data_IF_753445642749
#
_entry.id   IF_753445642749
#
_cell.length_a   1.000
_cell.length_b   1.000
_cell.length_c   1.000
_cell.angle_alpha   90.00
_cell.angle_beta   90.00
_cell.angle_gamma   90.00
#
_symmetry.space_group_name_H-M   'P 1'
#
loop_
_entity.id
_entity.type
_entity.pdbx_description
1 polymer ?
#
# COMPACT_ATOMS: atom_id res chain seq x y z
N UNK A 1 31.44 31.01 -22.49
CA UNK A 1 31.08 29.91 -22.24
C UNK A 1 30.32 29.09 -20.74
N UNK A 2 30.95 29.98 -19.49
CA UNK A 2 30.15 30.26 -18.15
C UNK A 2 29.07 30.46 -18.34
N UNK A 3 28.43 31.45 -19.20
CA UNK A 3 26.83 32.25 -19.17
C UNK A 3 26.30 30.90 -19.77
N UNK A 4 26.31 30.48 -20.78
CA UNK A 4 25.77 29.09 -21.59
C UNK A 4 25.77 27.92 -20.28
N UNK A 5 26.54 27.77 -19.36
CA UNK A 5 26.53 26.50 -18.42
C UNK A 5 25.33 26.80 -17.85
N UNK A 6 25.32 27.93 -17.32
CA UNK A 6 24.38 28.78 -16.20
C UNK A 6 22.77 28.24 -16.92
N UNK A 7 22.85 29.04 -17.99
CA UNK A 7 21.60 28.37 -18.40
C UNK A 7 21.02 27.27 -18.85
N UNK A 8 21.77 26.52 -19.39
CA UNK A 8 21.73 25.08 -19.07
C UNK A 8 21.41 24.27 -17.99
N UNK A 9 21.77 24.51 -17.01
CA UNK A 9 21.11 24.19 -15.55
C UNK A 9 20.43 24.55 -15.24
N UNK A 10 20.17 25.97 -15.16
CA UNK A 10 18.71 26.33 -15.28
C UNK A 10 17.64 26.06 -15.64
N UNK A 11 18.00 25.69 -16.72
CA UNK A 11 16.78 24.72 -17.53
C UNK A 11 16.38 23.68 -17.15
N UNK A 12 17.41 22.65 -17.29
CA UNK A 12 17.06 21.14 -16.65
C UNK A 12 16.45 21.21 -15.29
N UNK A 13 16.71 22.16 -14.32
CA UNK A 13 16.04 22.68 -12.84
C UNK A 13 14.75 22.83 -13.33
N UNK A 14 14.35 23.81 -13.87
CA UNK A 14 13.00 24.09 -14.26
C UNK A 14 12.50 23.14 -14.92
N UNK A 15 12.93 22.33 -15.90
CA UNK A 15 12.16 20.97 -16.49
C UNK A 15 11.99 20.05 -15.56
N UNK A 16 12.36 19.77 -14.57
CA UNK A 16 12.79 18.67 -13.77
C UNK A 16 11.67 19.01 -12.51
N UNK A 17 11.48 20.72 -11.92
CA UNK A 17 10.18 20.93 -11.25
C UNK A 17 8.78 20.85 -11.87
N UNK A 18 8.55 21.24 -13.39
CA UNK A 18 7.57 21.16 -14.21
C UNK A 18 7.09 19.79 -14.32
N UNK A 19 7.61 18.69 -14.04
CA UNK A 19 7.42 17.20 -14.23
C UNK A 19 6.69 16.81 -12.78
N UNK A 20 6.57 17.46 -11.51
CA UNK A 20 6.08 17.16 -10.62
C UNK A 20 5.21 18.34 -10.00
N UNK A 21 4.24 17.65 -9.89
CA UNK A 21 2.80 18.40 -9.02
C UNK A 21 2.40 18.03 -7.53
N UNK A 22 1.95 19.23 -7.06
CA UNK A 22 1.53 18.57 -5.60
C UNK A 22 0.28 18.63 -5.60
N UNK A 23 -0.43 17.54 -5.53
CA UNK A 23 -1.77 17.45 -5.44
C UNK A 23 -2.31 17.35 -3.79
N UNK A 24 -3.54 18.20 -3.99
CA UNK A 24 -4.00 18.53 -2.47
C UNK A 24 -5.22 18.00 -2.19
N UNK A 25 -5.79 17.37 -1.81
CA UNK A 25 -7.60 16.78 -1.41
C UNK A 25 -8.03 16.59 -0.16
N UNK A 26 -9.35 16.13 0.29
CA UNK A 26 -10.04 15.75 1.56
C UNK A 26 -9.76 14.94 1.62
N UNK A 27 -9.69 14.02 2.95
CA UNK A 27 -9.78 12.59 3.51
C UNK A 27 -10.38 12.66 4.79
N UNK A 28 -10.14 11.58 5.51
CA UNK A 28 -10.71 11.58 7.13
C UNK A 28 -9.72 10.80 7.84
N UNK A 29 -10.00 10.59 9.04
CA UNK A 29 -9.37 9.61 9.98
C UNK A 29 -10.39 8.62 10.53
N UNK A 30 -10.82 7.91 9.73
CA UNK A 30 -11.01 6.65 9.74
C UNK A 30 -9.72 5.53 10.55
N UNK A 31 -10.15 5.11 12.14
CA UNK A 31 -9.30 4.04 12.57
C UNK A 31 -9.08 2.90 11.63
N UNK A 32 -10.37 2.01 11.45
CA UNK A 32 -10.73 0.96 11.51
C UNK A 32 -11.34 0.56 9.89
N UNK A 33 -11.41 -0.90 8.90
CA UNK A 33 -12.36 -0.35 7.90
C UNK A 33 -13.78 -0.59 8.34
N UNK A 34 -13.80 -1.35 8.96
CA UNK A 34 -15.68 -0.85 10.09
C UNK A 34 -16.28 0.29 10.16
N UNK A 35 -15.01 1.54 10.39
CA UNK A 35 -15.57 2.74 10.45
C UNK A 35 -15.80 3.16 8.83
N UNK A 36 -14.93 3.07 8.06
CA UNK A 36 -14.73 3.49 6.51
C UNK A 36 -16.30 2.75 6.04
N UNK A 37 -16.72 1.64 6.35
CA UNK A 37 -17.86 0.80 5.94
C UNK A 37 -19.05 1.16 6.77
N UNK A 38 -18.80 1.41 7.91
CA UNK A 38 -20.24 1.92 8.57
C UNK A 38 -20.63 3.44 9.36
N UNK A 39 -19.28 3.98 8.98
CA UNK A 39 -19.29 5.29 9.51
C UNK A 39 -18.29 6.56 9.33
N UNK A 40 -18.08 6.25 7.84
CA UNK A 40 -17.26 7.38 7.18
C UNK A 40 -17.52 8.53 7.30
N UNK A 41 -18.90 9.08 7.08
CA UNK A 41 -19.34 10.51 7.10
C UNK A 41 -18.98 11.21 8.59
N UNK A 42 -18.76 10.35 9.61
CA UNK A 42 -18.74 10.69 10.82
C UNK A 42 -17.31 11.06 11.41
N UNK A 43 -16.14 11.05 10.39
CA UNK A 43 -14.99 10.32 10.86
C UNK A 43 -14.15 12.14 10.64
N UNK A 44 -13.23 11.89 11.51
CA UNK A 44 -12.45 13.49 11.41
C UNK A 44 -11.77 14.15 10.05
N UNK A 45 -11.99 15.13 9.52
CA UNK A 45 -11.29 15.43 8.18
C UNK A 45 -10.26 15.81 8.22
N UNK A 46 -9.18 15.33 7.00
CA UNK A 46 -8.26 15.51 7.30
C UNK A 46 -7.77 15.78 5.54
N UNK A 47 -7.36 17.03 5.44
CA UNK A 47 -6.44 17.18 4.29
C UNK A 47 -4.85 16.35 3.69
N UNK A 48 -4.96 15.73 2.65
CA UNK A 48 -4.06 15.12 2.10
C UNK A 48 -3.63 15.36 1.20
N UNK A 49 -1.89 15.26 1.09
CA UNK A 49 -1.48 15.53 0.10
C UNK A 49 -0.55 14.41 -0.93
N UNK A 50 -0.10 14.62 -2.09
CA UNK A 50 0.65 13.34 -2.84
C UNK A 50 1.79 14.54 -3.89
N UNK A 51 2.34 13.51 -4.43
CA UNK A 51 3.38 14.52 -5.35
C UNK A 51 3.27 13.54 -6.68
N UNK A 52 2.24 14.02 -7.56
CA UNK A 52 2.23 13.31 -9.03
C UNK A 52 3.39 13.72 -9.82
N UNK A 53 4.12 12.80 -10.53
CA UNK A 53 5.21 12.82 -11.36
C UNK A 53 5.04 12.00 -12.61
N UNK A 54 5.64 12.50 -13.59
CA UNK A 54 5.95 12.07 -14.60
C UNK A 54 6.77 12.12 -15.23
N UNK A 55 6.59 10.55 -16.53
CA UNK A 55 8.03 10.43 -16.62
C UNK A 55 8.74 11.84 -18.05
N UNK A 56 10.39 11.48 -18.03
CA UNK A 56 11.07 12.91 -18.21
C UNK A 56 10.30 12.79 -19.82
N UNK A 57 10.11 12.25 -20.93
CA UNK A 57 9.70 12.31 -21.89
C UNK A 57 8.00 13.23 -22.03
N UNK A 58 7.44 13.89 -20.85
CA UNK A 58 6.26 14.09 -20.54
C UNK A 58 5.58 15.02 -22.27
N UNK A 59 4.63 14.80 -21.90
CA UNK A 59 3.50 14.95 -23.16
C UNK A 59 2.66 15.72 -23.17
N UNK A 60 2.08 17.10 -22.99
CA UNK A 60 0.65 16.96 -22.38
C UNK A 60 -0.36 17.10 -23.19
N UNK A 61 -0.27 16.50 -24.46
CA UNK A 61 -1.66 16.28 -25.22
C UNK A 61 -1.43 14.41 -24.74
N UNK A 62 -0.86 13.71 -24.12
CA UNK A 62 -1.21 12.46 -23.91
C UNK A 62 -1.45 11.94 -22.28
N UNK A 63 -2.77 10.93 -22.20
CA UNK A 63 -2.70 10.57 -21.01
C UNK A 63 -1.77 9.27 -20.21
N UNK A 64 -1.70 9.31 -19.15
CA UNK A 64 -0.56 8.23 -18.82
C UNK A 64 -0.92 7.17 -18.12
N UNK A 65 -0.91 6.27 -18.02
CA UNK A 65 -1.28 5.59 -16.94
C UNK A 65 -0.72 5.56 -15.83
N UNK A 66 -1.24 5.00 -14.30
CA UNK A 66 -0.78 5.67 -13.28
C UNK A 66 -0.03 4.59 -12.47
N UNK A 67 0.71 4.74 -11.68
CA UNK A 67 0.97 3.91 -10.02
C UNK A 67 0.86 4.70 -9.35
N UNK A 68 0.03 4.12 -8.14
CA UNK A 68 -0.14 4.97 -6.93
C UNK A 68 0.87 4.03 -5.81
N UNK A 69 1.46 4.79 -5.18
CA UNK A 69 2.91 4.19 -4.18
C UNK A 69 2.03 4.44 -3.07
N UNK A 70 2.56 4.15 -2.02
CA UNK A 70 1.73 3.79 -0.41
C UNK A 70 3.13 3.17 0.39
N UNK A 71 3.72 4.27 1.44
CA UNK A 71 4.82 4.16 2.28
C UNK A 71 4.23 2.79 2.95
N UNK A 72 5.37 2.66 3.85
CA UNK A 72 5.08 1.24 4.81
C UNK A 72 5.47 2.44 5.83
N UNK A 73 5.45 1.99 7.32
CA UNK A 73 5.22 2.43 8.68
C UNK A 73 6.38 3.04 8.74
N UNK A 74 7.44 2.96 8.45
CA UNK A 74 8.46 4.23 8.39
C UNK A 74 8.35 5.11 7.65
N UNK A 75 7.42 5.35 7.15
CA UNK A 75 7.19 6.89 5.82
C UNK A 75 7.77 6.09 4.59
N UNK A 76 8.31 7.02 3.58
CA UNK A 76 8.90 6.69 2.47
C UNK A 76 10.55 6.49 2.88
N UNK A 77 11.06 5.95 2.11
CA UNK A 77 12.49 5.29 2.33
C UNK A 77 12.95 5.23 0.56
N UNK A 78 14.32 5.27 0.60
CA UNK A 78 14.68 5.80 -0.90
C UNK A 78 14.53 4.42 -1.81
N UNK A 79 14.31 3.03 -1.28
CA UNK A 79 13.89 2.10 -2.16
C UNK A 79 13.19 2.55 -2.66
N UNK A 80 11.69 2.84 -2.05
CA UNK A 80 10.51 2.82 -2.70
C UNK A 80 10.51 4.09 -3.62
N UNK A 81 11.86 5.34 -3.44
CA UNK A 81 11.60 6.14 -4.78
C UNK A 81 11.94 5.97 -5.72
N UNK A 82 12.88 4.64 -5.68
CA UNK A 82 13.51 3.96 -6.68
C UNK A 82 12.67 3.56 -7.25
N UNK A 83 11.83 2.44 -6.73
CA UNK A 83 10.73 1.98 -7.62
C UNK A 83 9.42 2.98 -8.35
N UNK A 84 8.77 4.28 -7.80
CA UNK A 84 8.83 5.27 -8.49
C UNK A 84 9.55 5.58 -9.82
N UNK A 85 10.73 6.13 -9.31
CA UNK A 85 11.38 6.42 -10.43
C UNK A 85 11.36 5.38 -11.94
N UNK A 86 11.55 4.00 -11.21
CA UNK A 86 11.59 3.18 -12.52
C UNK A 86 10.30 2.78 -13.34
N UNK A 87 9.32 3.06 -12.87
CA UNK A 87 7.88 3.51 -12.98
C UNK A 87 7.87 4.48 -14.04
N UNK A 88 8.27 5.55 -13.77
CA UNK A 88 8.09 6.76 -14.69
C UNK A 88 9.53 6.09 -15.49
N UNK A 89 10.36 6.07 -15.35
CA UNK A 89 11.37 5.66 -16.64
C UNK A 89 10.70 4.69 -17.62
N UNK A 90 9.42 3.63 -17.55
CA UNK A 90 8.90 3.00 -17.88
C UNK A 90 7.41 3.44 -18.63
N UNK A 91 7.45 4.61 -18.70
CA UNK A 91 6.51 5.64 -19.55
C UNK A 91 5.21 5.69 -18.66
N UNK A 92 5.05 5.51 -17.14
CA UNK A 92 4.04 5.43 -16.07
C UNK A 92 4.35 6.68 -15.37
N UNK A 93 2.80 7.68 -15.38
CA UNK A 93 3.09 8.37 -14.21
C UNK A 93 2.65 7.71 -12.81
N UNK A 94 3.23 8.35 -11.86
CA UNK A 94 3.26 7.80 -10.49
C UNK A 94 2.71 9.16 -9.33
N UNK A 95 2.01 8.40 -8.32
CA UNK A 95 1.66 10.00 -7.37
C UNK A 95 2.00 8.72 -6.20
N UNK A 96 2.87 9.70 -5.37
CA UNK A 96 3.75 9.60 -4.24
C UNK A 96 2.61 10.04 -2.76
N UNK A 97 1.55 9.19 -2.49
CA UNK A 97 0.86 9.37 -1.56
C UNK A 97 1.77 9.54 0.06
N UNK A 98 1.18 11.26 0.41
CA UNK A 98 2.17 11.58 1.30
C UNK A 98 0.90 11.20 2.78
N UNK A 99 0.78 9.86 2.99
CA UNK A 99 0.01 9.90 4.47
C UNK A 99 0.48 10.27 5.62
N UNK A 100 1.60 9.78 5.54
CA UNK A 100 2.40 10.10 7.23
C UNK A 100 2.27 11.96 7.44
N UNK A 101 3.15 12.41 6.54
CA UNK A 101 3.28 14.14 6.33
C UNK A 101 2.08 14.57 6.33
N UNK A 102 1.12 14.34 5.77
CA UNK A 102 -0.01 14.99 5.73
C UNK A 102 -0.68 15.15 7.20
N UNK A 103 -0.30 14.02 8.65
CA UNK A 103 -0.56 13.80 9.37
C UNK A 103 0.34 14.53 10.48
N UNK A 104 1.05 14.73 9.97
CA UNK A 104 2.84 15.17 10.97
C UNK A 104 3.03 14.03 11.48
N UNK A 105 3.08 12.95 11.06
CA UNK A 105 3.62 11.41 11.93
C UNK A 105 5.03 11.11 10.84
N UNK A 106 5.69 10.60 11.53
CA UNK A 106 6.83 10.23 10.69
C UNK A 106 6.90 8.48 10.73
N UNK A 107 6.67 8.06 12.27
CA UNK A 107 6.82 6.45 11.58
C UNK A 107 5.53 6.41 13.08
N UNK A 108 5.13 5.38 12.48
CA UNK A 108 3.80 4.69 13.28
C UNK A 108 4.60 3.04 14.03
N UNK A 109 5.87 2.76 13.56
CA UNK A 109 6.07 1.47 14.29
C UNK A 109 6.21 1.63 16.07
N UNK A 110 5.79 0.17 16.08
CA UNK A 110 6.13 0.16 17.54
C UNK A 110 4.68 0.56 18.34
N UNK A 111 3.54 1.49 17.46
CA UNK A 111 1.95 1.66 18.17
C UNK A 111 0.79 0.76 17.10
N UNK A 112 1.43 1.52 15.81
CA UNK A 112 0.53 1.22 14.60
C UNK A 112 -1.24 1.88 14.60
N UNK A 113 -1.14 2.57 15.55
CA UNK A 113 -2.39 3.35 15.42
C UNK A 113 -2.01 5.11 15.33
N UNK A 114 -0.93 5.55 14.91
CA UNK A 114 -1.54 7.06 14.18
C UNK A 114 -1.63 7.46 13.10
N UNK A 115 -0.96 6.14 12.17
CA UNK A 115 -1.30 6.01 10.71
C UNK A 115 -1.43 4.74 10.15
N UNK A 116 -3.08 4.17 9.79
CA UNK A 116 -3.57 3.21 9.83
C UNK A 116 -3.89 2.79 8.42
N UNK A 117 -3.95 1.25 7.83
CA UNK A 117 -4.28 1.02 6.76
C UNK A 117 -5.55 1.45 6.47
N UNK A 118 -6.81 1.52 7.28
CA UNK A 118 -7.80 2.40 7.27
C UNK A 118 -7.65 3.50 6.85
N UNK A 119 -6.77 4.56 7.04
CA UNK A 119 -6.75 5.46 6.81
C UNK A 119 -6.29 6.16 5.47
N UNK A 120 -4.97 5.09 4.86
CA UNK A 120 -4.16 5.39 3.55
C UNK A 120 -4.80 4.34 2.79
N UNK A 121 -6.03 3.65 2.86
CA UNK A 121 -6.76 3.22 1.88
C UNK A 121 -7.40 3.76 1.69
N UNK A 122 -8.16 4.85 2.30
CA UNK A 122 -9.53 5.85 1.81
C UNK A 122 -8.69 7.34 1.26
N UNK A 123 -7.50 7.54 1.82
CA UNK A 123 -6.35 8.23 1.13
C UNK A 123 -6.32 7.73 -0.29
N UNK A 124 -5.71 6.52 -0.82
CA UNK A 124 -5.65 6.01 -1.83
C UNK A 124 -6.98 6.80 -3.07
N UNK A 125 -8.13 6.17 -2.44
CA UNK A 125 -8.81 6.10 -3.28
C UNK A 125 -9.71 7.64 -3.25
N UNK A 126 -9.19 8.35 -2.53
CA UNK A 126 -9.64 9.80 -2.75
C UNK A 126 -8.72 10.44 -3.36
N UNK A 127 -7.54 9.82 -3.64
CA UNK A 127 -6.49 10.42 -4.32
C UNK A 127 -7.02 9.89 -5.92
N UNK A 128 -6.97 8.90 -6.13
CA UNK A 128 -7.97 8.37 -7.31
C UNK A 128 -8.92 8.93 -7.77
N UNK A 129 -9.82 9.22 -7.12
CA UNK A 129 -11.13 10.16 -7.70
C UNK A 129 -10.55 11.32 -7.66
N UNK A 130 -9.83 12.35 -7.22
CA UNK A 130 -9.16 13.67 -7.47
C UNK A 130 -8.46 13.72 -9.00
N UNK A 131 -7.57 12.64 -8.92
CA UNK A 131 -6.98 12.85 -9.84
C UNK A 131 -7.68 11.95 -11.33
N UNK A 132 -8.48 11.45 -11.59
CA UNK A 132 -9.53 11.54 -12.91
C UNK A 132 -9.97 12.20 -13.19
N UNK A 133 -9.99 13.67 -12.51
CA UNK A 133 -9.98 14.37 -13.63
C UNK A 133 -9.37 15.24 -14.28
N UNK A 134 -7.63 14.59 -14.03
CA UNK A 134 -6.81 15.40 -14.37
C UNK A 134 -6.32 14.97 -15.50
N UNK A 135 -6.36 16.26 -16.98
CA UNK A 135 -6.24 16.01 -18.15
C UNK A 135 -5.23 14.80 -18.87
N UNK A 136 -3.66 14.89 -17.46
CA UNK A 136 -3.13 13.92 -18.35
C UNK A 136 -2.83 12.39 -17.52
N UNK A 137 -3.97 11.73 -16.68
CA UNK A 137 -4.28 10.34 -16.21
C UNK A 137 -5.27 9.79 -16.80
N UNK A 138 -5.15 8.68 -17.52
CA UNK A 138 -5.72 7.68 -17.93
C UNK A 138 -6.35 6.86 -16.86
N UNK A 139 -7.15 7.22 -15.95
CA UNK A 139 -8.11 6.53 -15.14
C UNK A 139 -8.44 5.08 -15.05
N UNK A 140 -8.45 4.29 -16.46
CA UNK A 140 -9.03 3.14 -16.80
C UNK A 140 -7.79 2.53 -16.41
N UNK A 141 -6.48 3.05 -16.33
CA UNK A 141 -5.12 2.05 -16.12
C UNK A 141 -4.23 2.63 -15.42
N UNK A 142 -5.13 2.22 -14.02
CA UNK A 142 -4.32 2.73 -12.71
C UNK A 142 -4.39 1.46 -11.57
N UNK A 143 -2.46 1.13 -11.36
CA UNK A 143 -2.47 0.35 -10.19
C UNK A 143 -2.02 1.45 -8.99
N UNK A 144 -2.16 -0.12 -8.08
CA UNK A 144 -1.34 0.72 -6.69
C UNK A 144 -0.24 -0.55 -6.12
N UNK A 145 0.57 0.49 -5.79
CA UNK A 145 1.90 -0.89 -4.91
C UNK A 145 2.05 0.21 -3.63
N UNK A 146 2.50 -0.55 -2.80
CA UNK A 146 3.05 -0.37 -1.36
C UNK A 146 3.63 -1.37 -0.66
N UNK A 147 4.39 -0.89 0.44
CA UNK A 147 5.65 -1.72 1.08
C UNK A 147 4.95 -1.72 2.24
N UNK A 148 5.05 -3.21 2.91
CA UNK A 148 4.90 -2.89 4.59
C UNK A 148 3.51 -2.96 4.75
N UNK A 149 3.16 -1.63 6.01
CA UNK A 149 1.84 -1.32 6.14
C UNK A 149 1.22 -0.68 4.47
N UNK A 150 1.93 0.30 3.92
CA UNK A 150 1.51 0.20 2.63
C UNK A 150 1.09 -0.71 1.38
N UNK A 151 1.65 -2.19 1.87
CA UNK A 151 1.31 -3.27 1.02
C UNK A 151 -0.13 -3.89 1.81
N UNK A 152 -0.22 -3.78 2.74
CA UNK A 152 -1.11 -3.94 3.13
C UNK A 152 -2.69 -3.08 2.77
N UNK A 153 -2.20 -1.96 2.23
CA UNK A 153 -3.14 -1.11 1.99
C UNK A 153 -3.22 -1.57 0.39
N UNK A 154 -2.11 -1.86 -0.20
CA UNK A 154 -2.29 -2.36 -1.76
C UNK A 154 -3.03 -3.56 -1.50
N UNK A 155 -3.08 -4.26 -0.93
CA UNK A 155 -3.64 -5.61 -0.66
C UNK A 155 -5.03 -5.76 -0.43
N UNK A 156 -5.99 -4.74 0.79
CA UNK A 156 -7.12 -4.82 0.89
C UNK A 156 -7.49 -3.57 0.28
N UNK A 157 -7.40 -2.51 -0.44
CA UNK A 157 -7.99 -1.90 -1.31
C UNK A 157 -8.28 -2.60 -2.67
N UNK A 158 -8.00 -3.44 -2.44
CA UNK A 158 -8.73 -4.80 -3.47
C UNK A 158 -10.24 -5.59 -3.25
N UNK A 159 -10.47 -4.98 -1.85
CA UNK A 159 -11.67 -5.50 -1.12
C UNK A 159 -12.87 -5.41 -1.12
N UNK A 160 -13.75 -5.41 -2.15
CA UNK A 160 -14.87 -5.07 -2.38
C UNK A 160 -16.36 -4.10 -1.38
N UNK A 161 -16.25 -4.43 -0.04
CA UNK A 161 -16.70 -3.59 0.69
C UNK A 161 -16.27 -2.46 1.23
N UNK A 162 -15.19 -1.96 1.06
CA UNK A 162 -13.91 -0.96 1.14
C UNK A 162 -14.26 -0.04 -0.32
N UNK A 163 -14.55 -1.05 -1.28
CA UNK A 163 -14.62 0.09 -2.41
C UNK A 163 -15.86 0.38 -2.91
N UNK A 164 -16.65 -0.32 -2.11
CA UNK A 164 -18.24 -0.08 -2.27
C UNK A 164 -18.33 1.29 -1.46
N UNK A 165 -18.22 1.30 0.37
CA UNK A 165 -18.58 1.90 1.00
C UNK A 165 -17.43 3.45 0.35
N UNK A 166 -16.53 3.48 0.08
CA UNK A 166 -15.57 4.53 -0.09
C UNK A 166 -16.09 5.51 -1.39
N UNK A 167 -16.96 4.89 -2.82
CA UNK A 167 -17.16 5.11 -3.59
C UNK A 167 -18.26 4.94 -4.75
N UNK A 168 -19.14 3.88 -3.72
CA UNK A 168 -19.90 3.21 -4.70
C UNK A 168 -19.36 2.28 -5.86
N UNK A 169 -18.37 1.65 -5.77
CA UNK A 169 -17.55 0.99 -7.06
C UNK A 169 -17.48 1.83 -7.87
N UNK A 170 -17.48 3.11 -7.99
CA UNK A 170 -17.39 4.18 -9.38
C UNK A 170 -15.95 4.07 -9.69
N UNK A 171 -15.16 3.98 -9.15
CA UNK A 171 -13.25 4.18 -9.07
C UNK A 171 -12.51 3.21 -8.29
N UNK A 172 -11.60 2.28 -9.00
CA UNK A 172 -10.85 0.58 -8.91
C UNK A 172 -9.97 0.89 -9.73
N UNK A 173 -8.69 0.14 -8.54
CA UNK A 173 -7.32 0.13 -9.44
C UNK A 173 -7.42 -1.24 -9.99
N UNK A 174 -6.67 -1.26 -11.65
CA UNK A 174 -6.82 -2.39 -12.32
C UNK A 174 -5.68 -3.12 -12.18
N UNK A 175 -4.97 -2.69 -11.04
CA UNK A 175 -3.85 -3.55 -11.02
C UNK A 175 -3.37 -3.79 -9.50
N UNK A 176 -3.46 -4.35 -8.14
CA UNK A 176 -2.52 -4.63 -6.99
C UNK A 176 -1.26 -4.99 -6.87
N UNK A 177 -0.38 -4.26 -6.70
CA UNK A 177 1.03 -4.92 -5.87
C UNK A 177 1.59 -5.13 -4.36
N UNK A 178 1.14 -5.33 -3.62
CA UNK A 178 1.71 -5.47 -2.52
C UNK A 178 2.55 -5.98 -2.12
N UNK A 179 3.87 -5.40 -1.45
CA UNK A 179 5.27 -5.76 -1.26
C UNK A 179 5.62 -5.86 0.39
N UNK A 180 5.34 -7.58 0.61
CA UNK A 180 5.59 -7.53 2.24
C UNK A 180 4.54 -7.05 2.82
N UNK A 181 2.91 -7.66 2.23
CA UNK A 181 2.01 -7.16 3.29
C UNK A 181 1.90 -7.38 4.40
N UNK A 182 1.07 -7.48 5.48
CA UNK A 182 0.60 -7.87 6.40
C UNK A 182 -0.98 -8.28 6.05
N UNK A 183 -0.98 -9.89 5.92
CA UNK A 183 -2.00 -10.47 5.70
C UNK A 183 -2.43 -11.34 6.90
N UNK A 184 -2.67 -10.39 7.85
CA UNK A 184 -3.43 -10.63 9.08
C UNK A 184 -4.88 -10.32 9.62
N UNK A 185 -5.97 -10.60 8.74
CA UNK A 185 -7.24 -10.82 8.35
C UNK A 185 -7.75 -12.02 7.80
N UNK A 186 -8.81 -12.56 7.86
CA UNK A 186 -9.35 -14.03 7.54
C UNK A 186 -10.86 -13.71 7.57
N UNK A 187 -11.52 -14.16 6.46
CA UNK A 187 -13.10 -14.00 6.60
C UNK A 187 -13.20 -14.92 7.92
N UNK A 188 -14.39 -13.77 8.36
CA UNK A 188 -15.15 -15.21 9.61
C UNK A 188 -15.89 -15.98 8.88
N UNK A 189 -16.29 -17.16 10.10
CA UNK A 189 -16.54 -18.09 9.85
C UNK A 189 -17.80 -18.14 8.88
N UNK A 190 -18.58 -19.00 7.51
CA UNK A 190 -19.51 -18.52 7.16
C UNK A 190 -20.13 -17.27 6.78
N UNK A 191 -18.74 -16.43 6.31
CA UNK A 191 -18.80 -15.29 5.64
C UNK A 191 -17.45 -15.47 4.34
N UNK A 192 -17.78 -14.34 3.50
CA UNK A 192 -16.70 -14.68 2.20
C UNK A 192 -16.21 -13.06 2.08
N UNK A 193 -14.85 -13.60 2.01
CA UNK A 193 -14.27 -12.35 1.76
C UNK A 193 -13.76 -11.82 0.13
N UNK A 194 -15.24 -11.10 -0.25
CA UNK A 194 -14.76 -11.07 -1.99
C UNK A 194 -14.05 -9.87 -2.16
N UNK A 195 -13.19 -9.93 -3.13
CA UNK A 195 -11.69 -9.07 -3.81
C UNK A 195 -12.51 -8.79 -5.44
N UNK A 196 -12.10 -7.70 -5.72
CA UNK A 196 -12.09 -7.10 -7.07
C UNK A 196 -11.70 -7.81 -8.30
N UNK A 197 -12.01 -8.09 -9.44
CA UNK A 197 -11.18 -8.93 -10.50
C UNK A 197 -9.74 -8.58 -10.65
N UNK A 198 -9.72 -7.62 -10.57
CA UNK A 198 -8.22 -6.70 -10.67
C UNK A 198 -7.20 -7.91 -10.02
N UNK A 199 -6.14 -8.37 -11.15
CA UNK A 199 -4.78 -8.93 -10.62
C UNK A 199 -4.40 -8.47 -9.51
N UNK A 200 -3.98 -9.18 -8.14
CA UNK A 200 -3.11 -8.94 -7.12
C UNK A 200 -2.38 -9.83 -7.27
N UNK A 201 -0.62 -9.22 -6.83
CA UNK A 201 0.30 -10.28 -6.46
C UNK A 201 0.85 -10.26 -5.42
N UNK A 202 1.20 -10.78 -4.06
CA UNK A 202 2.34 -10.29 -3.28
C UNK A 202 3.33 -10.98 -3.37
N UNK A 203 4.33 -10.29 -3.09
CA UNK A 203 6.06 -10.23 -2.95
C UNK A 203 6.33 -9.94 -1.62
N UNK A 204 6.94 -11.58 -1.04
CA UNK A 204 7.33 -11.45 0.18
C UNK A 204 8.50 -11.91 0.58
N UNK A 205 9.13 -12.53 1.56
CA UNK A 205 10.48 -13.15 1.55
C UNK A 205 9.77 -13.70 2.80
N UNK A 206 10.93 -14.89 2.63
CA UNK A 206 10.71 -16.07 2.99
C UNK A 206 11.29 -15.82 4.96
N UNK A 207 12.03 -15.60 4.82
CA UNK A 207 12.49 -14.82 6.27
C UNK A 207 12.01 -14.20 6.79
N UNK A 208 10.97 -13.38 6.60
CA UNK A 208 10.41 -12.08 6.91
C UNK A 208 9.33 -12.10 8.48
N UNK A 209 10.24 -12.13 9.26
CA UNK A 209 9.56 -12.39 10.71
C UNK A 209 8.99 -11.06 11.40
N UNK A 210 8.29 -10.21 10.61
CA UNK A 210 7.63 -8.94 10.73
C UNK A 210 6.36 -9.22 10.33
N UNK A 211 5.97 -9.66 9.15
CA UNK A 211 4.87 -9.97 8.61
C UNK A 211 5.00 -11.66 7.88
N UNK A 212 4.73 -12.55 8.23
CA UNK A 212 5.66 -13.77 7.41
C UNK A 212 4.90 -13.83 6.80
N UNK A 213 5.29 -14.49 5.39
CA UNK A 213 5.17 -15.43 4.39
C UNK A 213 3.94 -16.05 4.63
N UNK A 214 4.25 -16.96 6.06
CA UNK A 214 2.92 -17.92 6.44
C UNK A 214 1.48 -16.86 6.46
N UNK A 215 1.41 -16.04 7.31
CA UNK A 215 0.04 -15.66 7.40
C UNK A 215 -0.38 -14.90 6.28
N UNK A 216 0.39 -14.37 4.87
CA UNK A 216 -0.10 -14.77 3.68
C UNK A 216 -0.61 -15.44 2.88
N UNK A 217 -0.05 -17.01 2.39
CA UNK A 217 -0.34 -18.26 2.76
C UNK A 217 -1.63 -18.52 3.82
N UNK A 218 -1.38 -18.37 4.47
CA UNK A 218 -2.55 -19.03 5.46
C UNK A 218 -4.04 -18.03 5.19
N UNK A 219 -3.44 -16.78 4.55
CA UNK A 219 -4.69 -16.15 4.09
C UNK A 219 -5.48 -16.76 2.79
N UNK A 220 -4.69 -16.65 2.19
CA UNK A 220 -5.19 -17.09 0.58
C UNK A 220 -5.64 -18.76 1.07
N UNK A 221 -5.50 -19.33 1.35
CA UNK A 221 -5.76 -21.11 2.36
C UNK A 221 -7.60 -20.53 2.54
N UNK A 222 -7.23 -19.58 3.68
CA UNK A 222 -9.15 -19.16 4.00
C UNK A 222 -9.57 -18.74 2.95
N UNK A 223 -9.48 -17.43 2.41
CA UNK A 223 -10.12 -17.27 0.93
C UNK A 223 -10.76 -18.43 0.29
N UNK A 224 -9.93 -19.35 -0.03
CA UNK A 224 -9.86 -20.62 -0.95
C UNK A 224 -11.13 -21.60 -0.17
N UNK A 225 -10.97 -21.76 1.16
CA UNK A 225 -11.78 -22.36 2.05
C UNK A 225 -12.92 -21.81 2.34
N UNK A 226 -13.47 -20.38 1.83
CA UNK A 226 -14.49 -19.68 1.74
C UNK A 226 -15.23 -19.80 0.84
N UNK A 227 -15.17 -20.32 -0.33
CA UNK A 227 -15.16 -20.71 -1.59
C UNK A 227 -15.15 -19.33 -2.81
N UNK A 228 -14.36 -18.25 -1.81
CA UNK A 228 -14.06 -17.39 -3.01
C UNK A 228 -13.32 -17.48 -4.41
N UNK A 229 -12.98 -17.57 -5.44
CA UNK A 229 -12.00 -17.54 -6.63
C UNK A 229 -11.71 -15.82 -6.35
N UNK A 230 -10.46 -15.62 -5.66
CA UNK A 230 -9.63 -14.27 -5.76
C UNK A 230 -8.89 -14.76 -7.33
N UNK A 231 -8.05 -13.14 -8.01
CA UNK A 231 -7.09 -13.39 -8.37
C UNK A 231 -6.04 -12.47 -7.85
N UNK A 232 -5.89 -13.40 -6.65
CA UNK A 232 -4.39 -13.03 -5.54
C UNK A 232 -3.48 -14.24 -5.70
N UNK A 233 -2.28 -13.91 -6.51
CA UNK A 233 -0.84 -14.77 -6.57
C UNK A 233 0.28 -14.02 -5.51
N UNK A 234 1.18 -15.46 -5.14
CA UNK A 234 1.96 -15.05 -4.24
C UNK A 234 3.52 -15.22 -4.68
N UNK A 235 4.60 -14.34 -4.55
CA UNK A 235 5.77 -14.75 -4.71
C UNK A 235 6.85 -15.09 -3.39
N UNK A 236 7.17 -15.85 -3.42
CA UNK A 236 7.86 -15.90 -1.86
C UNK A 236 9.88 -15.80 -2.36
N UNK A 237 10.29 -15.26 -1.90
CA UNK A 237 11.65 -14.94 -2.18
C UNK A 237 12.38 -15.60 -1.10
N UNK A 238 13.26 -16.35 -1.46
CA UNK A 238 14.19 -17.64 -0.73
C UNK A 238 15.51 -16.76 -0.07
N UNK A 239 15.43 -17.01 1.31
CA UNK A 239 16.34 -16.01 2.21
C UNK A 239 16.46 -14.65 2.41
N UNK A 240 15.19 -13.92 1.95
CA UNK A 240 14.78 -12.77 2.24
C UNK A 240 14.13 -12.12 3.32
N UNK A 241 14.45 -11.55 4.35
CA UNK A 241 13.77 -10.89 5.33
C UNK A 241 12.80 -9.38 4.65
N UNK A 242 12.25 -8.71 6.26
CA UNK A 242 11.53 -7.62 5.44
C UNK A 242 12.21 -6.49 5.13
N UNK A 243 11.68 -5.98 4.02
CA UNK A 243 12.20 -4.90 3.10
C UNK A 243 13.62 -5.20 2.73
N UNK A 244 13.11 -6.42 2.00
CA UNK A 244 14.46 -6.87 1.02
C UNK A 244 15.00 -6.09 0.10
N UNK A 245 13.94 -5.40 -0.65
CA UNK A 245 14.19 -4.34 -1.12
C UNK A 245 15.38 -3.16 -0.90
N UNK A 246 15.64 -3.21 0.68
CA UNK A 246 16.56 -1.65 0.97
C UNK A 246 17.77 -2.34 0.31
N UNK A 247 19.05 -1.32 0.34
CA UNK A 247 20.36 -1.48 0.49
C UNK A 247 21.17 -1.06 1.57
N UNK A 248 20.65 -1.98 2.79
CA UNK A 248 21.40 -1.81 4.51
C UNK A 248 21.56 -3.82 4.56
N UNK A 249 22.03 -3.67 5.53
CA UNK A 249 22.79 -4.66 6.48
C UNK A 249 21.28 -5.55 7.26
N UNK A 250 21.29 -6.58 7.64
CA UNK A 250 20.29 -6.98 8.21
C UNK A 250 20.56 -6.14 9.53
N UNK A 251 19.28 -6.02 10.49
CA UNK A 251 19.13 -5.29 11.70
C UNK A 251 17.53 -5.58 12.47
N UNK A 252 17.89 -5.95 13.22
CA UNK A 252 16.97 -5.55 14.47
C UNK A 252 16.22 -4.54 15.08
N UNK A 253 14.79 -3.86 14.52
CA UNK A 253 14.11 -2.90 14.93
C UNK A 253 13.22 -3.05 16.43
N UNK A 254 13.89 -2.56 17.57
CA UNK A 254 13.71 -3.57 18.54
C UNK A 254 12.26 -3.02 19.40
N UNK A 255 11.69 -1.56 18.83
CA UNK A 255 10.13 -1.48 19.27
C UNK A 255 9.36 -2.03 18.54
N UNK A 256 9.30 -2.55 16.95
CA UNK A 256 8.89 -3.18 16.03
C UNK A 256 7.94 -4.32 16.86
N UNK A 257 6.91 -4.60 16.25
CA UNK A 257 5.36 -5.92 16.20
C UNK A 257 6.44 -7.10 15.55
N UNK A 258 6.61 -8.23 15.95
CA UNK A 258 6.86 -9.32 15.01
C UNK A 258 5.07 -9.99 15.03
N UNK A 259 4.79 -10.11 13.77
CA UNK A 259 3.37 -10.47 14.25
C UNK A 259 2.83 -11.45 13.45
N UNK A 260 4.00 -12.79 13.26
CA UNK A 260 3.57 -13.95 13.10
C UNK A 260 2.40 -14.92 13.56
N UNK A 261 1.91 -14.72 14.73
CA UNK A 261 1.00 -15.23 15.42
C UNK A 261 -0.70 -14.48 15.85
N UNK A 262 -0.22 -13.39 15.06
CA UNK A 262 -1.12 -12.40 14.37
C UNK A 262 -1.81 -12.38 13.30
N UNK A 263 -3.73 -13.16 13.65
CA UNK A 263 -4.48 -13.57 12.55
C UNK A 263 -5.71 -13.40 13.02
N UNK A 264 -6.34 -12.20 12.56
CA UNK A 264 -7.72 -12.30 13.37
C UNK A 264 -8.83 -12.36 12.02
N UNK A 265 -9.95 -13.13 12.63
CA UNK A 265 -11.32 -13.03 11.38
C UNK A 265 -11.90 -11.83 11.42
N UNK A 266 -12.57 -11.36 10.17
CA UNK A 266 -12.89 -10.39 10.27
C UNK A 266 -14.58 -10.67 9.06
N UNK A 267 -15.31 -9.87 9.80
CA UNK A 267 -16.36 -9.57 9.07
C UNK A 267 -16.54 -8.81 7.78
N UNK A 268 -17.73 -9.14 6.93
CA UNK A 268 -18.23 -8.06 5.82
C UNK A 268 -18.17 -6.82 5.95
N UNK A 269 -18.60 -6.29 7.48
CA UNK A 269 -18.34 -4.69 7.82
C UNK A 269 -17.04 -4.33 7.82
N UNK A 270 -16.45 -5.36 8.20
CA UNK A 270 -14.79 -5.00 8.42
C UNK A 270 -14.76 -4.55 9.73
N UNK A 271 -15.05 -5.51 10.34
CA UNK A 271 -15.00 -5.23 11.91
C UNK A 271 -13.81 -6.47 12.14
N UNK A 272 -12.92 -6.52 12.75
CA UNK A 272 -11.44 -7.68 13.11
C UNK A 272 -11.95 -8.05 14.38
N UNK A 273 -12.02 -9.17 14.58
CA UNK A 273 -12.09 -9.63 16.01
C UNK A 273 -10.97 -10.38 17.09
N UNK A 274 -11.39 -10.77 18.05
CA UNK A 274 -9.87 -10.88 18.94
C UNK A 274 -10.27 -12.08 18.74
N UNK A 275 -11.07 -12.77 18.76
CA UNK A 275 -11.59 -14.46 18.36
C UNK A 275 -12.85 -14.96 17.47
N UNK A 276 -13.42 -15.83 16.95
CA UNK A 276 -14.24 -16.34 16.46
C UNK A 276 -15.12 -16.44 17.79
N UNK A 277 -14.46 -16.90 18.62
CA UNK A 277 -15.52 -17.53 19.79
C UNK A 277 -15.94 -16.02 20.84
N UNK A 278 -15.26 -15.38 20.70
CA UNK A 278 -15.65 -14.33 22.18
C UNK A 278 -15.79 -13.13 21.29
N UNK A 279 -15.84 -12.85 19.71
CA UNK A 279 -16.12 -11.88 18.86
C UNK A 279 -16.01 -10.53 19.92
N UNK A 280 -15.13 -10.08 20.07
CA UNK A 280 -14.48 -8.98 20.94
C UNK A 280 -13.86 -8.07 19.91
N UNK A 281 -14.70 -6.89 19.23
CA UNK A 281 -14.17 -6.25 17.94
C UNK A 281 -12.94 -5.64 18.61
N UNK A 282 -12.11 -5.33 17.57
CA UNK A 282 -10.75 -4.60 17.44
C UNK A 282 -11.03 -3.35 16.83
N UNK A 283 -11.66 -2.34 17.69
CA UNK A 283 -12.28 -1.32 17.01
C UNK A 283 -11.58 -0.03 17.49
N UNK A 284 -10.58 0.29 18.03
CA UNK A 284 -9.97 1.47 18.58
C UNK A 284 -8.52 0.93 19.16
N UNK A 285 -7.65 2.32 19.49
CA UNK A 285 -6.23 1.31 19.65
C UNK A 285 -5.53 0.51 20.82
N UNK A 286 -6.63 0.81 21.98
CA UNK A 286 -6.77 0.84 23.00
C UNK A 286 -6.51 -1.04 22.85
N UNK A 287 -8.12 -1.39 21.92
CA UNK A 287 -8.29 -2.94 21.65
C UNK A 287 -7.49 -3.03 20.75
N UNK A 288 -6.66 -2.72 19.87
CA UNK A 288 -5.49 -3.02 18.84
C UNK A 288 -4.44 -3.10 19.90
N UNK A 289 -3.59 -2.63 21.04
CA UNK A 289 -2.83 -2.97 21.39
C UNK A 289 -2.91 -4.15 22.49
N UNK A 290 -4.24 -4.34 22.74
CA UNK A 290 -4.76 -5.13 23.69
C UNK A 290 -4.48 -6.84 23.11
N UNK A 291 -5.39 -6.72 21.67
CA UNK A 291 -5.11 -7.51 20.60
C UNK A 291 -3.47 -8.27 20.01
N UNK A 292 -2.36 -7.03 19.62
CA UNK A 292 -1.06 -6.88 19.83
C UNK A 292 -0.08 -7.70 21.31
N UNK A 293 -0.85 -7.26 22.42
CA UNK A 293 -0.33 -8.28 23.35
C UNK A 293 -0.77 -9.51 23.40
N UNK A 294 -1.59 -9.93 22.72
CA UNK A 294 -2.03 -11.27 22.78
C UNK A 294 -0.95 -12.02 21.80
N UNK A 295 -0.69 -11.89 20.70
CA UNK A 295 0.11 -12.42 19.24
C UNK A 295 1.73 -11.90 18.90
N UNK A 296 1.40 -10.53 19.09
CA UNK A 296 2.87 -9.92 18.72
C UNK A 296 4.27 -10.32 19.76
N UNK A 297 5.47 -10.61 18.97
CA UNK A 297 5.94 -10.27 19.88
C UNK A 297 6.84 -8.85 19.55
N UNK A 298 8.46 -8.77 19.96
CA UNK A 298 9.06 -7.78 19.58
C UNK A 298 10.32 -7.72 19.08
N UNK A 299 11.26 -7.23 18.23
CA UNK A 299 12.20 -6.88 17.16
C UNK A 299 12.43 -7.61 16.05
N UNK A 300 11.24 -7.10 15.48
CA UNK A 300 11.79 -8.06 14.00
C UNK A 300 12.87 -7.21 13.61
N UNK A 301 13.12 -8.27 12.06
CA UNK A 301 14.42 -8.31 11.62
C UNK A 301 14.23 -7.98 10.19
N UNK A 302 14.95 -6.52 9.56
CA UNK A 302 14.70 -6.06 8.27
C UNK A 302 16.22 -6.02 7.92
N UNK A 303 15.83 -6.20 6.02
CA UNK A 303 17.61 -6.18 5.89
C UNK A 303 17.44 -6.52 4.31
N UNK A 304 18.24 -5.86 3.82
CA UNK A 304 18.44 -5.94 1.90
C UNK A 304 18.57 -7.57 1.73
N UNK A 305 18.18 -7.99 0.55
CA UNK A 305 18.73 -9.20 -0.47
C UNK A 305 18.53 -8.93 -1.64
N UNK A 306 20.13 -8.86 -2.08
CA UNK A 306 20.54 -8.04 -3.34
C UNK A 306 19.81 -9.12 -4.39
N UNK A 307 19.29 -10.56 -4.70
CA UNK A 307 19.16 -11.30 -5.63
C UNK A 307 16.87 -11.13 -4.98
N UNK A 308 16.80 -10.84 -4.21
CA UNK A 308 15.68 -10.60 -3.89
C UNK A 308 15.19 -9.27 -4.69
N UNK A 309 15.97 -8.17 -4.54
CA UNK A 309 15.72 -6.91 -4.66
C UNK A 309 15.51 -6.71 -6.30
N UNK A 310 16.28 -7.33 -6.89
CA UNK A 310 16.64 -7.31 -8.78
C UNK A 310 15.34 -8.27 -9.08
N UNK A 311 15.17 -8.98 -8.53
CA UNK A 311 13.99 -10.07 -8.54
C UNK A 311 12.76 -9.05 -8.46
N UNK A 312 12.24 -8.60 -7.78
CA UNK A 312 11.08 -7.34 -7.26
C UNK A 312 11.25 -6.46 -8.22
N UNK A 313 12.28 -5.76 -8.26
CA UNK A 313 12.06 -4.51 -9.26
C UNK A 313 11.58 -5.04 -10.60
N UNK A 314 12.48 -5.93 -11.08
CA UNK A 314 11.76 -7.14 -12.33
C UNK A 314 10.63 -7.51 -12.78
N UNK A 315 9.89 -8.50 -11.50
CA UNK A 315 8.76 -8.52 -11.41
C UNK A 315 7.75 -7.24 -11.12
N UNK A 316 7.90 -6.30 -10.63
CA UNK A 316 7.22 -4.74 -10.57
C UNK A 316 6.83 -3.97 -11.84
N UNK A 317 8.31 -4.23 -12.50
CA UNK A 317 7.99 -3.96 -13.94
C UNK A 317 7.16 -4.25 -15.13
N UNK A 318 7.12 -5.40 -14.69
CA UNK A 318 6.70 -6.63 -15.45
C UNK A 318 5.06 -6.47 -15.41
N UNK A 319 4.75 -6.59 -14.21
CA UNK A 319 3.70 -6.99 -13.62
C UNK A 319 2.24 -5.30 -14.25
N UNK A 320 2.93 -4.11 -14.12
CA UNK A 320 2.24 -3.00 -14.24
C UNK A 320 2.46 -2.86 -15.65
N UNK A 321 3.30 -2.95 -16.89
CA UNK A 321 3.24 -3.04 -17.47
C UNK A 321 2.12 -4.01 -18.63
N UNK A 322 2.36 -5.21 -18.21
CA UNK A 322 1.35 -6.29 -19.09
C UNK A 322 -0.03 -6.06 -18.76
N UNK A 323 -0.34 -5.44 -17.37
CA UNK A 323 -1.56 -4.93 -16.92
C UNK A 323 -2.03 -3.58 -16.52
N UNK A 324 -1.30 -2.93 -17.04
CA UNK A 324 -1.74 -1.04 -17.54
C UNK A 324 -1.36 -0.67 -18.53
N UNK A 325 -0.57 -1.58 -19.43
CA UNK A 325 -0.74 -0.84 -20.78
C UNK A 325 -1.02 -1.93 -22.03
N UNK A 326 -1.74 -2.25 -21.86
CA UNK A 326 -2.15 -3.14 -22.90
C UNK A 326 -3.81 -2.72 -23.23
#
# INVERSE_FOLDING_TARGET
MKKILLLLIFSQIIAQEALNETIVFESRNPFSFEEIITDLDNQEAQTVTGILGFPADFDAEKKYPLIIGVAGSLNWGPHHLKYLEMYRSLGFATFQLQSFDSRDVQSTVGSQVEVTSAMMILDSYLALETLSTHPNIDINNVGITGWSLGGTVSLYSAWMPLINAINNGEFRFAAHLPIYPGCLAYPYPDESMIFSQAPVHILIGELDDWVPASACTNFLDKLSESGCSNNIDITIYEDAHHSFDREMELTTIEHGYTLGDCFFPMNDEGTLFLSEFWKIPINSPTMQELALLTCAGRGPTMGGNDEAREKSFKFAADFFTNHLKN
#
